data_IF_723047308329
#
_entry.id   IF_723047308329
#
_cell.length_a   1.000
_cell.length_b   1.000
_cell.length_c   1.000
_cell.angle_alpha   90.00
_cell.angle_beta   90.00
_cell.angle_gamma   90.00
#
_symmetry.space_group_name_H-M   'P 1'
#
loop_
_entity.id
_entity.type
_entity.pdbx_description
1 polymer ?
#
# COMPACT_ATOMS: atom_id res chain seq x y z
N UNK A 1 48.87 21.01 21.36
CA UNK A 1 47.30 20.88 20.96
C UNK A 1 46.71 19.57 20.70
N UNK A 2 46.31 18.83 21.27
CA UNK A 2 45.74 17.54 20.97
C UNK A 2 44.78 17.10 20.45
N UNK A 3 44.80 16.45 18.94
CA UNK A 3 43.50 16.17 18.15
C UNK A 3 42.98 15.10 18.42
N UNK A 4 41.25 15.69 18.72
CA UNK A 4 40.17 15.01 19.27
C UNK A 4 39.77 14.09 18.14
N UNK A 5 40.56 12.38 18.40
CA UNK A 5 40.02 11.69 17.60
C UNK A 5 37.97 11.55 17.21
N UNK A 6 37.94 11.83 16.18
CA UNK A 6 35.97 11.95 16.08
C UNK A 6 35.77 10.36 16.26
N UNK A 7 35.37 10.35 17.37
CA UNK A 7 34.30 8.25 18.13
C UNK A 7 33.41 8.67 17.09
N UNK A 8 33.42 7.49 16.02
CA UNK A 8 32.41 6.94 14.99
C UNK A 8 31.29 6.43 15.82
N UNK A 9 30.82 6.87 16.14
CA UNK A 9 29.56 6.61 17.04
C UNK A 9 29.03 5.13 15.62
N UNK A 10 28.70 4.03 16.30
CA UNK A 10 28.69 2.77 15.23
C UNK A 10 27.02 2.89 16.04
N UNK A 11 26.72 3.62 14.58
CA UNK A 11 25.18 3.16 14.16
C UNK A 11 24.49 1.85 14.79
N UNK A 12 23.51 1.99 15.01
CA UNK A 12 22.67 0.88 15.85
C UNK A 12 22.56 0.22 14.15
N UNK A 13 22.73 -1.38 14.35
CA UNK A 13 22.42 -2.82 14.14
C UNK A 13 20.94 -2.24 12.67
N UNK A 14 20.85 -2.02 11.75
CA UNK A 14 19.40 -1.48 11.21
C UNK A 14 19.22 -0.08 11.06
N UNK A 15 19.66 0.79 11.44
CA UNK A 15 19.55 2.27 11.16
C UNK A 15 19.10 3.01 9.96
N UNK A 16 19.34 2.44 9.08
CA UNK A 16 19.56 2.72 7.41
C UNK A 16 20.20 3.94 7.57
N UNK A 17 20.15 4.20 6.13
CA UNK A 17 20.21 5.93 5.98
C UNK A 17 20.12 6.18 4.31
N UNK A 18 19.57 7.25 4.13
CA UNK A 18 19.46 8.04 2.72
C UNK A 18 20.85 8.26 1.97
N UNK A 19 20.89 7.99 0.89
CA UNK A 19 21.96 8.17 0.07
C UNK A 19 21.94 8.87 -1.20
N UNK A 20 22.59 9.60 -1.53
CA UNK A 20 22.65 10.60 -3.26
C UNK A 20 23.02 10.03 -4.30
N UNK A 21 22.82 9.36 -5.26
CA UNK A 21 23.02 8.82 -6.80
C UNK A 21 22.40 9.48 -7.55
N UNK A 22 23.45 10.17 -8.74
CA UNK A 22 23.17 10.61 -9.61
C UNK A 22 22.31 12.20 -9.46
N UNK A 23 22.24 12.81 -8.34
CA UNK A 23 21.15 13.59 -8.48
C UNK A 23 20.00 13.35 -7.71
N UNK A 24 19.12 12.09 -7.30
CA UNK A 24 18.27 11.02 -6.58
C UNK A 24 18.89 10.78 -5.03
N UNK A 25 17.83 10.58 -4.37
CA UNK A 25 17.95 10.44 -2.99
C UNK A 25 17.51 8.77 -3.26
N UNK A 26 17.71 7.97 -2.47
CA UNK A 26 17.50 6.84 -2.13
C UNK A 26 17.81 6.39 -0.58
N UNK A 27 16.63 5.52 0.01
CA UNK A 27 17.05 4.94 1.21
C UNK A 27 17.61 3.76 1.30
N UNK A 28 18.60 3.44 2.22
CA UNK A 28 19.57 2.78 1.95
C UNK A 28 19.36 1.78 3.24
N UNK A 29 18.83 0.56 3.85
CA UNK A 29 19.09 -0.10 4.99
C UNK A 29 19.66 -1.70 4.53
N UNK A 30 21.01 -2.06 5.90
CA UNK A 30 21.68 -3.22 5.83
C UNK A 30 20.71 -4.19 6.53
N UNK A 31 20.44 -5.01 5.43
CA UNK A 31 20.00 -6.59 6.20
C UNK A 31 20.76 -7.84 5.65
N UNK A 32 20.53 -8.64 7.05
CA UNK A 32 21.76 -9.77 7.11
C UNK A 32 23.14 -10.09 6.01
N UNK A 33 23.46 -8.36 6.14
CA UNK A 33 25.24 -7.80 5.79
C UNK A 33 25.14 -7.58 4.23
N UNK A 34 23.47 -7.40 3.56
CA UNK A 34 23.49 -6.87 2.20
C UNK A 34 22.85 -5.70 2.33
N UNK A 35 23.15 -4.66 1.52
CA UNK A 35 22.46 -2.96 1.56
C UNK A 35 21.65 -3.51 0.48
N UNK A 36 20.22 -3.04 0.73
CA UNK A 36 19.17 -3.05 -0.10
C UNK A 36 18.73 -1.17 -0.07
N UNK A 37 18.44 -1.07 -1.16
CA UNK A 37 18.02 0.03 -1.76
C UNK A 37 16.60 0.30 -2.16
N UNK A 38 16.15 1.28 -1.91
CA UNK A 38 14.64 1.92 -2.39
C UNK A 38 14.96 2.43 -3.95
N UNK A 39 13.37 2.76 -3.85
CA UNK A 39 13.40 3.71 -5.91
C UNK A 39 14.55 4.84 -5.40
N UNK A 40 14.21 5.60 -6.73
CA UNK A 40 14.67 6.75 -6.42
C UNK A 40 13.64 8.06 -6.23
N UNK A 41 14.28 8.55 -5.33
CA UNK A 41 13.49 10.35 -5.06
C UNK A 41 14.16 11.48 -5.16
N UNK A 42 12.99 12.00 -5.42
CA UNK A 42 13.39 13.88 -6.01
C UNK A 42 13.69 14.48 -4.75
N UNK A 43 13.64 14.41 -3.42
CA UNK A 43 14.05 14.68 -2.41
C UNK A 43 14.62 14.12 -1.05
N UNK A 44 15.12 14.50 -0.29
CA UNK A 44 15.84 13.71 0.80
C UNK A 44 14.79 13.25 1.74
N UNK A 45 13.67 14.36 2.12
CA UNK A 45 12.51 13.78 3.01
C UNK A 45 11.86 12.92 2.54
N UNK A 46 11.18 12.21 0.94
CA UNK A 46 11.00 11.36 0.63
C UNK A 46 11.47 9.89 1.02
N UNK A 47 13.00 10.01 0.82
CA UNK A 47 13.51 8.86 0.97
C UNK A 47 14.09 8.80 2.43
N UNK A 48 13.81 9.52 3.09
CA UNK A 48 13.80 9.20 4.25
C UNK A 48 13.07 8.91 5.37
N UNK A 49 11.70 8.83 4.76
CA UNK A 49 10.35 8.22 4.91
C UNK A 49 10.51 6.55 4.13
N UNK A 50 11.07 6.93 3.26
CA UNK A 50 11.44 5.82 2.95
C UNK A 50 12.43 4.57 3.58
N UNK A 51 13.09 5.32 4.04
CA UNK A 51 14.12 4.32 4.86
C UNK A 51 13.60 4.23 6.40
N UNK A 52 12.54 5.04 6.72
CA UNK A 52 11.84 4.49 8.08
C UNK A 52 10.68 3.40 7.84
N UNK A 53 10.09 3.54 6.68
CA UNK A 53 9.35 2.06 6.52
C UNK A 53 10.51 1.10 5.80
N UNK A 54 11.46 0.84 5.49
CA UNK A 54 12.44 -0.21 5.29
C UNK A 54 12.94 -0.56 6.59
N UNK A 55 13.27 -0.27 7.87
CA UNK A 55 13.43 -0.29 8.86
C UNK A 55 12.59 -0.86 10.18
N UNK A 56 11.43 0.77 9.57
CA UNK A 56 10.17 -0.16 10.48
C UNK A 56 9.07 -0.83 9.84
N UNK A 57 9.32 -1.22 8.98
CA UNK A 57 7.86 -1.57 7.92
C UNK A 57 7.94 -3.19 7.21
N UNK A 58 6.95 -4.00 7.55
CA UNK A 58 6.51 -4.94 7.01
C UNK A 58 7.13 -5.69 5.70
N UNK A 59 7.97 -6.45 5.87
CA UNK A 59 8.73 -7.11 4.62
C UNK A 59 7.75 -7.44 3.90
N UNK A 60 7.64 -7.13 2.54
CA UNK A 60 6.84 -6.90 1.37
C UNK A 60 6.81 -8.44 0.66
N UNK A 61 7.32 -9.41 1.39
CA UNK A 61 7.33 -11.01 1.01
C UNK A 61 5.62 -11.50 1.65
N UNK A 62 5.76 -10.60 2.47
CA UNK A 62 4.47 -11.46 3.46
C UNK A 62 3.32 -10.25 3.50
N UNK A 63 3.35 -9.56 2.83
CA UNK A 63 2.10 -8.68 2.32
C UNK A 63 1.06 -9.49 2.05
N UNK A 64 -0.52 -9.32 2.49
CA UNK A 64 -1.39 -10.34 2.01
C UNK A 64 -1.63 -9.92 0.65
N UNK A 65 -2.54 -10.82 0.06
CA UNK A 65 -3.84 -10.50 -0.82
C UNK A 65 -4.69 -9.25 -0.57
N UNK A 66 -5.21 -8.94 -1.72
CA UNK A 66 -6.30 -8.16 -1.12
C UNK A 66 -7.44 -8.45 -0.71
N UNK A 67 -7.60 -9.45 -1.08
CA UNK A 67 -8.91 -10.67 -0.68
C UNK A 67 -8.55 -10.72 0.94
N UNK A 68 -7.49 -11.09 1.27
CA UNK A 68 -7.36 -11.74 2.72
C UNK A 68 -7.04 -10.77 3.21
N UNK A 69 -6.51 -9.48 3.55
CA UNK A 69 -6.53 -8.20 3.62
C UNK A 69 -7.89 -7.95 4.09
N UNK A 70 -8.80 -7.86 3.10
CA UNK A 70 -10.00 -7.05 2.72
C UNK A 70 -11.05 -8.06 3.72
N UNK A 71 -10.90 -9.06 3.42
CA UNK A 71 -11.42 -10.08 4.82
C UNK A 71 -10.99 -9.64 6.25
N UNK A 72 -9.70 -9.74 6.81
CA UNK A 72 -9.45 -8.97 8.05
C UNK A 72 -10.05 -8.02 8.44
N UNK A 73 -10.04 -6.93 7.50
CA UNK A 73 -11.00 -5.17 7.92
C UNK A 73 -11.96 -5.86 8.03
N UNK A 74 -13.28 -6.68 7.08
CA UNK A 74 -14.36 -6.47 7.35
C UNK A 74 -14.68 -7.74 8.81
N UNK A 75 -13.66 -8.75 9.21
CA UNK A 75 -14.14 -9.35 10.60
C UNK A 75 -13.19 -8.22 12.28
N UNK A 76 -13.03 -7.51 11.39
CA UNK A 76 -12.79 -6.48 12.61
C UNK A 76 -12.66 -5.05 12.50
N UNK A 77 -12.25 -4.36 12.23
CA UNK A 77 -11.86 -2.51 11.78
C UNK A 77 -13.00 -2.12 11.33
N UNK A 78 -13.51 -3.17 10.38
CA UNK A 78 -14.89 -2.13 9.66
C UNK A 78 -16.34 -2.47 10.44
N UNK A 79 -16.19 -3.41 11.08
CA UNK A 79 -17.45 -3.63 12.61
C UNK A 79 -17.25 -2.28 13.72
N UNK A 80 -16.02 -2.20 13.77
CA UNK A 80 -15.96 -0.83 14.39
C UNK A 80 -16.27 0.36 14.38
N UNK A 81 -15.74 0.42 12.67
CA UNK A 81 -15.87 1.93 12.53
C UNK A 81 -16.78 2.22 11.81
N UNK A 82 -17.81 1.12 11.14
CA UNK A 82 -18.47 1.42 9.99
C UNK A 82 -20.15 1.35 10.79
N UNK A 83 -21.37 1.97 10.24
CA UNK A 83 -22.64 1.50 10.59
C UNK A 83 -22.74 0.10 9.78
N UNK A 84 -23.98 -1.04 10.45
CA UNK A 84 -23.84 -2.16 10.13
C UNK A 84 -24.60 -1.98 8.39
N UNK A 85 -25.41 -0.93 7.88
CA UNK A 85 -25.45 -1.26 6.89
C UNK A 85 -24.07 -1.31 5.21
N UNK A 86 -23.19 -0.37 5.76
CA UNK A 86 -22.10 -0.40 5.40
C UNK A 86 -21.19 -1.24 5.09
N UNK A 87 -21.22 -2.19 6.49
CA UNK A 87 -20.48 -2.79 6.35
C UNK A 87 -20.91 -4.45 5.71
N UNK A 88 -22.18 -4.41 5.62
CA UNK A 88 -23.12 -5.34 5.10
C UNK A 88 -22.74 -5.31 3.19
N UNK A 89 -22.65 -4.15 3.34
CA UNK A 89 -22.46 -3.83 1.46
C UNK A 89 -20.92 -4.16 1.04
N UNK A 90 -20.22 -3.78 2.43
CA UNK A 90 -18.19 -4.20 1.93
C UNK A 90 -18.70 -5.96 2.03
N UNK A 91 -19.35 -6.56 2.86
CA UNK A 91 -19.40 -7.87 3.15
C UNK A 91 -20.26 -8.82 1.62
N UNK A 92 -20.88 -7.85 1.08
CA UNK A 92 -21.82 -8.23 0.13
C UNK A 92 -20.91 -8.45 -1.28
N UNK A 93 -20.33 -7.01 -1.65
CA UNK A 93 -19.08 -6.51 -2.35
C UNK A 93 -17.82 -7.83 -2.43
N UNK A 94 -17.19 -7.91 -1.32
CA UNK A 94 -16.12 -9.10 -0.72
C UNK A 94 -16.69 -10.29 -1.36
N UNK A 95 -18.14 -10.95 -1.17
CA UNK A 95 -18.24 -12.67 -1.20
C UNK A 95 -18.36 -12.37 -3.03
N UNK A 96 -19.17 -11.55 -3.38
CA UNK A 96 -19.88 -11.40 -5.07
C UNK A 96 -19.05 -10.88 -6.38
N UNK A 97 -17.58 -10.63 -5.42
CA UNK A 97 -16.86 -9.49 -6.66
C UNK A 97 -15.39 -9.75 -6.19
N UNK A 98 -15.15 -9.52 -5.26
CA UNK A 98 -13.28 -9.51 -4.48
C UNK A 98 -13.15 -11.60 -4.47
N UNK A 99 -14.01 -12.05 -3.70
CA UNK A 99 -13.22 -13.13 -3.68
C UNK A 99 -13.37 -14.24 -4.52
N UNK A 100 -12.41 -15.13 -5.24
CA UNK A 100 -11.75 -15.36 -6.55
C UNK A 100 -11.51 -14.52 -7.46
N UNK A 101 -11.44 -13.55 -7.34
CA UNK A 101 -11.73 -12.12 -8.25
C UNK A 101 -9.39 -12.41 -8.95
N UNK A 102 -9.30 -12.13 -9.83
CA UNK A 102 -7.72 -11.31 -9.96
C UNK A 102 -7.43 -10.44 -9.41
N UNK A 103 -8.34 -9.53 -9.18
CA UNK A 103 -8.06 -8.33 -8.19
C UNK A 103 -7.76 -8.54 -6.75
N UNK A 104 -8.70 -9.57 -6.34
CA UNK A 104 -8.54 -10.04 -4.91
C UNK A 104 -7.10 -11.27 -4.70
N UNK A 105 -6.59 -11.48 -5.72
CA UNK A 105 -5.20 -12.36 -5.99
C UNK A 105 -4.25 -12.05 -5.93
N UNK A 106 -4.44 -10.27 -6.18
CA UNK A 106 -3.18 -10.03 -6.35
C UNK A 106 -2.76 -9.43 -4.55
N UNK A 107 -1.34 -9.25 -4.35
CA UNK A 107 -0.53 -8.96 -3.39
C UNK A 107 -1.09 -7.30 -3.36
N UNK A 108 -1.08 -6.82 -1.76
CA UNK A 108 -1.21 -5.01 -1.67
C UNK A 108 -0.21 -4.57 -2.59
N UNK A 109 0.74 -4.60 -2.38
CA UNK A 109 2.04 -3.91 -2.89
C UNK A 109 2.26 -4.13 -4.48
N UNK A 110 1.34 -5.40 -5.31
CA UNK A 110 1.35 -5.67 -6.45
C UNK A 110 0.71 -4.66 -7.08
N UNK A 111 -0.86 -4.24 -6.57
CA UNK A 111 -1.76 -3.75 -7.33
C UNK A 111 -1.41 -1.91 -7.89
N UNK A 112 -1.25 -2.15 -9.03
CA UNK A 112 -1.49 -1.01 -10.06
C UNK A 112 -2.81 -1.11 -10.71
N UNK A 113 -2.82 0.29 -10.18
CA UNK A 113 -4.08 1.44 -10.98
C UNK A 113 -4.54 0.74 -12.85
N UNK A 114 -4.00 0.25 -13.58
CA UNK A 114 -4.54 -0.92 -14.48
C UNK A 114 -5.68 -2.11 -13.88
N UNK A 115 -4.92 -2.71 -12.49
CA UNK A 115 -5.42 -4.05 -12.40
C UNK A 115 -6.93 -3.58 -11.59
N UNK A 116 -6.97 -2.36 -11.29
CA UNK A 116 -8.24 -2.02 -10.54
C UNK A 116 -9.09 -1.37 -11.48
N UNK A 117 -8.30 -0.90 -12.43
CA UNK A 117 -9.29 -0.37 -13.63
C UNK A 117 -9.94 -1.50 -14.71
N UNK A 118 -8.91 -2.67 -14.89
CA UNK A 118 -9.54 -3.77 -15.85
C UNK A 118 -10.21 -4.76 -14.94
N UNK A 119 -10.13 -4.79 -13.57
CA UNK A 119 -11.15 -5.02 -12.68
C UNK A 119 -12.83 -4.44 -12.91
N UNK A 120 -12.57 -3.26 -12.86
CA UNK A 120 -14.28 -2.34 -12.47
C UNK A 120 -14.32 -2.41 -14.29
N UNK A 121 -13.57 -2.55 -15.30
CA UNK A 121 -13.91 -2.39 -16.72
C UNK A 121 -14.83 -3.96 -16.89
N UNK A 122 -14.27 -4.98 -16.62
CA UNK A 122 -14.61 -6.30 -16.25
C UNK A 122 -16.78 -6.43 -15.79
N UNK A 123 -16.88 -5.83 -14.66
CA UNK A 123 -18.09 -5.36 -13.92
C UNK A 123 -18.87 -4.32 -14.32
N UNK A 124 -18.16 -3.71 -16.00
CA UNK A 124 -18.83 -2.58 -16.32
C UNK A 124 -20.19 -3.02 -17.27
N UNK A 125 -20.28 -4.57 -18.13
CA UNK A 125 -21.30 -5.04 -18.73
C UNK A 125 -22.42 -5.44 -17.52
N UNK A 126 -22.49 -6.00 -16.66
CA UNK A 126 -23.89 -5.83 -15.85
C UNK A 126 -23.97 -5.02 -14.65
N UNK A 127 -23.38 -3.68 -14.54
CA UNK A 127 -23.63 -2.87 -13.53
C UNK A 127 -24.11 -1.00 -14.19
N UNK A 128 -25.16 -0.44 -13.78
CA UNK A 128 -24.84 0.57 -14.11
C UNK A 128 -23.96 1.87 -13.09
N UNK A 129 -23.36 2.54 -13.99
CA UNK A 129 -22.74 3.35 -13.44
C UNK A 129 -22.93 4.27 -11.75
N UNK A 130 -23.82 3.89 -11.29
CA UNK A 130 -23.81 4.61 -9.90
C UNK A 130 -23.93 3.28 -8.84
N UNK A 131 -23.82 1.77 -9.48
CA UNK A 131 -23.54 0.53 -8.84
C UNK A 131 -21.45 0.49 -8.77
N UNK A 132 -21.37 0.69 -10.10
CA UNK A 132 -20.07 1.31 -9.88
C UNK A 132 -19.40 1.75 -9.23
N UNK A 133 -20.30 3.08 -9.40
CA UNK A 133 -18.88 3.70 -8.16
C UNK A 133 -19.22 3.75 -6.95
N UNK A 134 -20.31 2.48 -6.29
CA UNK A 134 -19.87 2.49 -5.10
C UNK A 134 -18.89 1.19 -5.08
N UNK A 135 -18.62 0.33 -5.90
CA UNK A 135 -18.07 -0.73 -5.61
C UNK A 135 -16.42 -0.32 -6.06
N UNK A 136 -15.95 0.70 -6.36
CA UNK A 136 -14.93 1.85 -6.81
C UNK A 136 -14.74 2.69 -5.60
N UNK A 137 -15.77 2.80 -4.98
CA UNK A 137 -15.69 3.18 -3.17
C UNK A 137 -15.28 2.80 -2.27
N UNK A 138 -15.92 0.86 -2.21
CA UNK A 138 -15.70 0.05 -1.53
C UNK A 138 -14.27 -0.20 -1.61
N UNK A 139 -13.93 -0.46 -2.89
CA UNK A 139 -11.84 -0.73 -3.46
C UNK A 139 -10.85 0.26 -3.06
N UNK A 140 -11.52 1.85 -3.03
CA UNK A 140 -10.74 2.67 -2.42
C UNK A 140 -10.54 2.51 -0.78
N UNK A 141 -11.97 2.66 -0.10
CA UNK A 141 -11.83 2.55 1.03
C UNK A 141 -10.66 1.32 1.95
N UNK A 142 -10.83 0.75 1.01
CA UNK A 142 -9.76 -0.60 1.58
C UNK A 142 -8.19 -0.48 1.50
N UNK A 143 -8.03 0.18 0.25
CA UNK A 143 -6.81 0.79 -0.63
C UNK A 143 -5.97 2.06 0.51
N UNK A 144 -7.24 2.92 0.62
CA UNK A 144 -6.85 3.71 1.30
C UNK A 144 -6.37 3.60 3.12
N UNK A 145 -7.30 2.65 3.83
CA UNK A 145 -7.23 1.90 4.72
C UNK A 145 -5.54 1.06 4.86
N UNK A 146 -5.12 0.76 3.55
CA UNK A 146 -3.74 0.04 3.45
C UNK A 146 -2.36 1.02 3.54
N UNK A 147 -2.71 2.26 3.05
CA UNK A 147 -2.08 3.45 3.00
C UNK A 147 -2.06 4.45 4.09
N UNK A 148 -3.02 4.69 4.52
CA UNK A 148 -3.30 6.05 5.66
C UNK A 148 -3.06 5.21 7.17
N UNK A 149 -3.48 3.91 7.14
CA UNK A 149 -3.60 3.25 8.74
C UNK A 149 -2.69 2.36 9.49
N UNK A 150 -2.32 1.23 7.98
CA UNK A 150 -0.98 0.23 7.73
C UNK A 150 0.03 0.39 7.97
N UNK A 151 -0.35 1.42 6.66
CA UNK A 151 1.59 2.13 5.65
C UNK A 151 1.88 0.45 5.14
N UNK A 152 0.97 -0.21 4.69
CA UNK A 152 1.53 -1.20 4.07
C UNK A 152 1.48 -1.03 2.74
N UNK A 153 0.77 -0.07 1.67
CA UNK A 153 1.19 0.30 0.74
C UNK A 153 1.48 2.09 0.27
N UNK A 154 2.39 2.22 -0.58
CA UNK A 154 2.98 3.71 -0.55
C UNK A 154 1.93 4.82 -1.18
N UNK A 155 0.59 4.42 -2.06
CA UNK A 155 -0.38 5.10 -2.92
C UNK A 155 -1.68 4.11 -2.78
N UNK A 156 -2.64 4.66 -2.90
CA UNK A 156 -4.00 4.29 -3.27
C UNK A 156 -4.20 4.51 -4.78
N UNK A 157 -3.85 2.97 -5.15
CA UNK A 157 -4.01 2.77 -7.11
C UNK A 157 -5.49 2.93 -7.23
N UNK A 158 -6.45 2.67 -6.37
CA UNK A 158 -8.00 3.60 -6.70
C UNK A 158 -8.38 4.79 -7.20
N UNK A 159 -7.63 6.02 -6.00
CA UNK A 159 -7.74 7.38 -6.05
C UNK A 159 -8.12 8.46 -7.47
N UNK A 160 -7.59 7.02 -8.73
CA UNK A 160 -7.65 7.78 -10.03
C UNK A 160 -8.37 7.05 -11.41
N UNK A 161 -9.37 6.00 -10.38
CA UNK A 161 -10.05 5.40 -11.57
C UNK A 161 -11.13 5.65 -12.11
N UNK A 162 -11.36 5.64 -13.70
CA UNK A 162 -12.36 6.14 -14.17
C UNK A 162 -13.22 5.80 -14.29
N UNK A 163 -14.83 6.25 -14.16
CA UNK A 163 -16.06 5.41 -14.36
C UNK A 163 -16.70 6.33 -15.74
N UNK A 164 -17.17 5.23 -16.53
CA UNK A 164 -17.87 5.23 -17.40
C UNK A 164 -18.84 6.77 -17.57
N UNK A 165 -18.43 7.39 -18.58
CA UNK A 165 -19.79 8.58 -18.95
C UNK A 165 -20.90 8.16 -19.09
N UNK A 166 -21.61 6.82 -19.35
CA UNK A 166 -22.74 6.71 -19.43
C UNK A 166 -23.56 5.52 -18.48
#
# INVERSE_FOLDING_TARGET
>A
MPKQKKVEERREKGSGSVVQRGGKFYARVRKNGKDEYSESFPSRALAEAARERMVNGVNPRFLPSFEDYYLRLLQGEFQDRYDPETVKLHETFYRTRVQGSPLGALRLDRIKKGDVQAFIDRLRPEYRRASLRRWVSCVHTVLEHAVEEQELILKNPAKSIKLPDR
#
